data_IF_315124609811
#
_entry.id   IF_315124609811
#
_cell.length_a   1.000
_cell.length_b   1.000
_cell.length_c   1.000
_cell.angle_alpha   90.00
_cell.angle_beta   90.00
_cell.angle_gamma   90.00
#
_symmetry.space_group_name_H-M   'P 1'
#
loop_
_entity.id
_entity.type
_entity.pdbx_description
1 polymer ?
#
# COMPACT_ATOMS: atom_id res chain seq x y z
N UNK A 1 11.46 23.59 7.97
CA UNK A 1 10.56 22.78 8.45
C UNK A 1 10.22 23.03 6.40
N UNK A 2 9.98 21.86 5.95
CA UNK A 2 9.73 21.75 4.35
C UNK A 2 8.53 21.00 4.58
N UNK A 3 6.94 21.81 4.31
CA UNK A 3 5.95 21.26 3.88
C UNK A 3 6.07 20.07 2.17
N UNK A 4 5.84 19.09 2.75
CA UNK A 4 5.56 18.33 0.72
C UNK A 4 4.39 18.47 0.54
N UNK A 5 4.47 19.53 0.21
CA UNK A 5 3.02 20.15 -1.31
C UNK A 5 3.26 19.30 -1.90
N UNK A 6 2.45 17.85 -2.65
CA UNK A 6 1.96 17.36 -3.42
C UNK A 6 1.66 17.99 -4.68
N UNK A 7 2.49 18.87 -5.29
CA UNK A 7 2.04 19.42 -6.76
C UNK A 7 1.85 18.45 -7.18
N UNK A 8 1.03 18.29 -8.40
CA UNK A 8 0.50 18.40 -9.43
C UNK A 8 1.07 19.73 -10.20
N UNK A 9 1.65 18.96 -11.15
CA UNK A 9 2.22 20.19 -12.23
C UNK A 9 0.93 20.40 -13.17
N UNK A 10 0.31 21.27 -13.59
CA UNK A 10 -0.42 21.44 -15.17
C UNK A 10 0.57 21.08 -15.90
N UNK A 11 -0.19 19.83 -16.65
CA UNK A 11 -0.03 19.61 -17.62
C UNK A 11 0.32 18.03 -17.49
N UNK A 12 0.85 17.13 -16.15
CA UNK A 12 1.04 15.81 -16.34
C UNK A 12 0.06 14.76 -16.21
N UNK A 13 -0.68 14.41 -17.37
CA UNK A 13 -1.98 13.74 -17.40
C UNK A 13 -1.86 12.71 -16.74
N UNK A 14 -0.66 12.15 -15.96
CA UNK A 14 -0.79 11.21 -14.70
C UNK A 14 -1.35 11.83 -13.58
N UNK A 15 -2.53 11.47 -13.52
CA UNK A 15 -3.00 11.51 -12.06
C UNK A 15 -2.48 10.81 -11.17
N UNK A 16 -1.99 10.91 -9.68
CA UNK A 16 -1.17 10.18 -8.73
C UNK A 16 -2.14 10.09 -7.97
N UNK A 17 -2.79 9.37 -8.36
CA UNK A 17 -4.24 9.06 -6.86
C UNK A 17 -3.97 8.49 -5.41
N UNK A 18 -4.27 9.22 -4.39
CA UNK A 18 -4.00 8.26 -3.29
C UNK A 18 -5.63 7.18 -3.78
N UNK A 19 -5.46 5.98 -3.51
CA UNK A 19 -6.25 5.17 -4.05
C UNK A 19 -7.23 4.18 -2.52
N UNK A 20 -6.67 4.04 -1.56
CA UNK A 20 -6.73 3.94 -0.45
C UNK A 20 -5.97 4.08 0.89
N UNK A 21 -6.95 4.27 1.74
CA UNK A 21 -6.19 5.07 3.54
C UNK A 21 -6.66 3.77 4.32
N UNK A 22 -5.61 3.22 5.10
CA UNK A 22 -5.79 2.38 6.53
C UNK A 22 -5.52 3.33 7.44
N UNK A 23 -6.22 3.13 8.65
CA UNK A 23 -6.13 3.81 9.96
C UNK A 23 -5.77 2.35 10.97
N UNK A 24 -4.78 2.80 12.00
CA UNK A 24 -4.52 1.93 12.67
C UNK A 24 -5.55 2.25 13.93
N UNK A 25 -6.43 1.10 14.24
CA UNK A 25 -7.75 1.16 15.11
C UNK A 25 -7.12 1.17 16.80
N UNK A 26 -5.81 0.89 16.92
CA UNK A 26 -5.12 1.20 18.15
C UNK A 26 -4.59 2.55 18.59
N UNK A 27 -4.55 2.90 17.24
CA UNK A 27 -3.39 4.39 17.14
C UNK A 27 -3.50 5.20 16.01
N UNK A 28 -4.51 6.16 16.48
CA UNK A 28 -4.86 6.68 14.80
C UNK A 28 -3.91 8.01 14.75
N UNK A 29 -2.54 8.29 15.05
CA UNK A 29 -1.96 9.16 14.47
C UNK A 29 -1.03 7.93 13.32
N UNK A 30 -1.58 6.32 13.62
CA UNK A 30 -0.58 5.85 12.53
C UNK A 30 -1.69 5.65 11.88
N UNK A 31 -1.50 6.18 9.75
CA UNK A 31 -2.08 5.83 8.93
C UNK A 31 -1.29 5.61 7.80
N UNK A 32 -2.22 4.70 6.95
CA UNK A 32 -1.46 3.96 5.58
C UNK A 32 -2.43 4.27 4.28
N UNK A 33 -1.38 4.69 3.28
CA UNK A 33 -2.22 5.00 1.96
C UNK A 33 -1.33 4.51 0.79
N UNK A 34 -1.85 3.94 0.04
CA UNK A 34 -1.99 3.52 -1.50
C UNK A 34 -2.07 4.30 -2.28
N UNK A 35 -0.86 4.59 -3.22
CA UNK A 35 -1.20 5.80 -4.47
C UNK A 35 -1.15 4.91 -5.41
N UNK A 36 -1.57 5.39 -6.56
CA UNK A 36 -1.88 4.94 -7.56
C UNK A 36 -0.99 5.80 -8.79
N UNK A 37 0.31 5.23 -9.18
CA UNK A 37 1.38 6.04 -9.71
C UNK A 37 1.62 6.06 -11.39
N UNK A 38 1.04 4.77 -12.25
CA UNK A 38 0.81 5.41 -13.47
C UNK A 38 2.52 5.94 -13.72
N UNK A 39 3.21 4.77 -14.30
CA UNK A 39 4.73 5.20 -14.57
C UNK A 39 5.23 5.91 -13.60
N UNK A 40 4.50 6.42 -12.89
CA UNK A 40 5.97 7.42 -11.72
C UNK A 40 6.08 6.23 -10.79
N UNK A 41 7.44 6.53 -11.07
CA UNK A 41 8.37 5.62 -9.59
C UNK A 41 8.39 6.42 -8.07
N UNK A 42 7.66 5.58 -7.47
CA UNK A 42 8.61 5.28 -6.07
C UNK A 42 7.64 5.55 -5.01
N UNK A 43 6.13 5.64 -4.72
CA UNK A 43 5.57 5.88 -3.66
C UNK A 43 4.31 4.94 -3.68
N UNK A 44 4.42 3.92 -3.48
CA UNK A 44 2.77 2.76 -4.03
C UNK A 44 2.55 2.82 -2.45
N UNK A 45 3.43 3.01 -1.55
CA UNK A 45 2.30 2.40 -0.05
C UNK A 45 3.22 3.48 0.58
N UNK A 46 2.94 4.21 1.62
CA UNK A 46 3.31 5.80 2.34
C UNK A 46 2.67 5.33 4.05
N UNK A 47 3.55 5.89 4.67
CA UNK A 47 2.89 5.87 6.36
C UNK A 47 3.00 6.57 6.61
N UNK A 48 2.37 7.54 8.07
CA UNK A 48 2.26 8.79 8.77
C UNK A 48 2.16 7.84 10.09
N UNK A 49 3.05 8.43 11.16
CA UNK A 49 3.01 8.49 12.50
C UNK A 49 2.91 9.42 13.52
N UNK A 50 2.17 10.79 12.55
CA UNK A 50 1.53 12.19 13.04
C UNK A 50 0.61 12.03 12.86
N UNK A 51 -0.43 11.45 12.40
CA UNK A 51 -1.83 11.79 11.97
C UNK A 51 -1.55 12.16 10.66
N UNK A 52 -0.76 12.09 9.66
CA UNK A 52 -0.73 12.44 8.63
C UNK A 52 -0.06 13.76 8.20
N UNK A 53 0.76 14.66 8.85
CA UNK A 53 1.38 15.31 9.15
C UNK A 53 2.47 15.32 8.24
N UNK A 54 3.02 14.28 8.21
CA UNK A 54 4.48 13.44 7.89
C UNK A 54 4.41 12.31 6.98
N UNK A 55 4.43 12.09 6.07
CA UNK A 55 4.69 10.65 5.38
C UNK A 55 6.08 10.30 4.82
N UNK A 56 5.86 9.51 4.59
CA UNK A 56 7.19 8.01 4.53
C UNK A 56 7.22 7.37 3.28
N UNK A 57 7.66 7.12 2.37
CA UNK A 57 7.66 6.18 1.18
C UNK A 57 8.27 4.87 2.04
N UNK A 58 7.08 3.45 2.01
CA UNK A 58 6.78 2.40 2.70
C UNK A 58 7.78 1.59 1.29
N UNK A 59 7.34 1.36 0.37
CA UNK A 59 6.93 0.69 -0.75
C UNK A 59 6.64 1.04 -1.95
N UNK A 60 7.54 1.28 -3.14
CA UNK A 60 7.77 2.29 -4.12
C UNK A 60 8.53 1.39 -5.16
N UNK A 61 9.31 0.93 -5.03
CA UNK A 61 10.69 0.46 -6.24
C UNK A 61 9.71 -0.68 -6.96
N UNK A 62 9.51 -0.02 -8.61
CA UNK A 62 8.83 -1.15 -9.66
C UNK A 62 7.40 -1.45 -9.25
N UNK A 63 6.53 -0.53 -8.55
CA UNK A 63 4.93 -0.24 -8.59
C UNK A 63 4.28 0.51 -9.52
N UNK A 64 3.47 -0.13 -10.14
CA UNK A 64 2.84 1.16 -11.72
C UNK A 64 1.44 1.21 -10.75
N UNK A 65 0.92 0.05 -10.20
CA UNK A 65 -0.70 0.31 -10.37
C UNK A 65 -0.94 -0.07 -8.90
N UNK A 66 -1.68 0.95 -8.00
CA UNK A 66 -1.77 0.55 -6.52
C UNK A 66 -3.06 -0.62 -6.11
N UNK A 67 -3.83 -1.23 -6.14
CA UNK A 67 -4.66 -1.98 -6.11
C UNK A 67 -5.46 -1.73 -4.82
N UNK A 68 -5.49 -2.16 -3.48
CA UNK A 68 -5.34 -2.20 -2.27
C UNK A 68 -4.71 -2.19 -0.94
N UNK A 69 -5.04 -1.79 0.54
CA UNK A 69 -4.86 -1.70 1.37
C UNK A 69 -4.82 -2.54 2.95
N UNK A 70 -4.90 -3.10 3.35
CA UNK A 70 -5.39 -3.75 4.56
C UNK A 70 -4.03 -4.47 5.75
N UNK A 71 -4.63 -3.11 6.89
CA UNK A 71 -4.07 -3.28 8.16
C UNK A 71 -4.54 -4.24 9.20
N UNK A 72 -3.68 -4.89 9.63
CA UNK A 72 -4.47 -5.97 10.77
C UNK A 72 -5.33 -4.85 11.93
N UNK A 73 -5.71 -5.26 12.43
CA UNK A 73 -7.06 -4.67 13.61
C UNK A 73 -5.96 -5.08 14.61
N UNK A 74 -5.66 -6.08 14.90
CA UNK A 74 -4.95 -6.70 16.06
C UNK A 74 -3.56 -6.18 16.07
N UNK A 75 -2.33 -5.89 14.87
CA UNK A 75 -1.53 -5.69 15.09
C UNK A 75 -0.89 -4.68 14.06
N UNK A 76 -0.44 -4.07 14.61
CA UNK A 76 -0.20 -2.47 14.22
C UNK A 76 1.25 -2.61 12.98
N UNK A 77 2.26 -3.53 13.42
CA UNK A 77 2.67 -3.63 12.56
C UNK A 77 2.95 -5.45 11.24
N UNK A 78 1.42 -5.51 11.01
CA UNK A 78 0.63 -6.43 9.68
C UNK A 78 0.18 -5.55 8.93
N UNK A 79 0.54 -5.36 7.73
CA UNK A 79 0.18 -4.67 6.77
C UNK A 79 0.11 -5.62 5.48
N UNK A 80 -0.70 -5.89 4.78
CA UNK A 80 -1.17 -6.11 3.18
C UNK A 80 -1.25 -4.95 2.21
N UNK A 81 -0.63 -5.22 0.92
CA UNK A 81 -0.74 -4.40 0.11
C UNK A 81 -1.19 -5.33 -0.85
N UNK A 82 -1.80 -5.18 -2.32
CA UNK A 82 -1.82 -5.21 -3.47
C UNK A 82 -1.37 -4.63 -4.81
N UNK A 83 -0.56 -4.53 -5.28
CA UNK A 83 -0.18 -3.68 -5.76
C UNK A 83 0.50 -4.65 -7.63
N UNK A 84 0.32 -3.69 -8.78
CA UNK A 84 0.71 -4.52 -10.20
C UNK A 84 2.22 -3.83 -10.46
N UNK A 85 2.88 -4.86 -10.37
CA UNK A 85 4.48 -4.53 -10.82
C UNK A 85 4.44 -4.52 -12.51
N UNK A 86 4.67 -3.29 -13.00
CA UNK A 86 4.80 -3.29 -14.67
C UNK A 86 5.02 -4.75 -15.41
N UNK A 87 5.56 -5.32 -15.67
CA UNK A 87 5.71 -6.45 -16.27
C UNK A 87 5.86 -7.76 -15.62
N UNK A 88 6.06 -7.72 -14.50
CA UNK A 88 6.15 -9.13 -13.50
C UNK A 88 4.56 -9.09 -13.27
N UNK A 89 3.64 -8.74 -13.41
CA UNK A 89 1.98 -8.73 -13.06
C UNK A 89 1.67 -8.21 -11.24
N UNK A 90 0.57 -8.62 -11.22
CA UNK A 90 0.06 -8.21 -10.01
C UNK A 90 0.34 -9.92 -8.86
N UNK A 91 1.28 -8.31 -7.49
CA UNK A 91 1.73 -8.94 -6.26
C UNK A 91 0.84 -8.83 -4.50
N UNK A 92 0.98 -9.93 -4.22
CA UNK A 92 0.62 -9.35 -2.72
C UNK A 92 1.91 -9.12 -1.93
N UNK A 93 1.93 -8.07 -1.06
CA UNK A 93 3.22 -7.54 -0.29
C UNK A 93 2.12 -7.73 1.34
N UNK A 94 3.72 -8.24 1.74
CA UNK A 94 3.03 -8.22 3.52
C UNK A 94 4.28 -7.92 4.17
N UNK A 95 3.64 -6.86 5.45
CA UNK A 95 5.12 -6.64 6.06
C UNK A 95 4.51 -6.97 7.27
N UNK A 96 5.49 -7.53 8.72
CA UNK A 96 4.89 -8.11 9.85
C UNK A 96 6.15 -6.79 10.76
N UNK A 97 6.55 -5.75 10.78
CA UNK A 97 7.18 -5.03 10.78
C UNK A 97 7.20 -3.51 10.93
N UNK A 98 5.92 -2.93 10.47
CA UNK A 98 5.50 -2.02 10.27
C UNK A 98 6.13 -1.22 8.86
N UNK A 99 6.55 -2.15 8.33
CA UNK A 99 6.79 -1.58 6.51
C UNK A 99 7.99 -1.35 6.40
N UNK A 100 8.96 -1.88 7.60
CA UNK A 100 10.57 -1.81 7.30
C UNK A 100 11.22 -3.01 6.45
N UNK A 101 10.27 -4.13 6.81
CA UNK A 101 10.24 -5.33 5.22
C UNK A 101 9.54 -5.63 4.92
N UNK A 102 9.50 -5.54 3.77
CA UNK A 102 8.21 -6.66 2.73
C UNK A 102 8.74 -7.71 2.23
N UNK A 103 7.83 -9.25 2.39
CA UNK A 103 7.79 -10.42 1.35
C UNK A 103 6.60 -10.04 0.30
N UNK A 104 6.73 -10.48 -0.85
CA UNK A 104 6.38 -10.40 -1.88
C UNK A 104 5.89 -11.50 -2.47
N UNK A 105 4.84 -11.93 -3.16
CA UNK A 105 4.12 -13.13 -3.60
C UNK A 105 3.47 -12.98 -4.73
N UNK A 106 3.71 -13.33 -5.87
CA UNK A 106 3.15 -13.08 -7.11
C UNK A 106 1.72 -13.61 -7.01
N UNK A 107 0.99 -13.02 -7.51
CA UNK A 107 -0.76 -13.37 -7.58
C UNK A 107 -1.25 -14.12 -9.14
N UNK A 108 -1.45 -15.52 -8.90
CA UNK A 108 -1.73 -16.30 -10.17
C UNK A 108 -3.16 -15.75 -10.69
N UNK A 109 -3.20 -15.22 -11.32
CA UNK A 109 -4.22 -14.45 -12.17
C UNK A 109 -5.07 -15.05 -13.21
N UNK A 110 -4.15 -16.48 -13.48
CA UNK A 110 -5.30 -17.15 -14.58
C UNK A 110 -6.85 -17.47 -14.47
N UNK A 111 -6.87 -17.34 -13.33
CA UNK A 111 -8.16 -17.36 -12.87
C UNK A 111 -9.75 -16.30 -12.78
N UNK A 112 -8.25 -15.07 -12.66
CA UNK A 112 -9.10 -13.76 -12.44
C UNK A 112 -8.44 -12.37 -12.66
N UNK A 113 -8.35 -11.99 -13.22
CA UNK A 113 -7.39 -10.94 -13.82
C UNK A 113 -8.03 -9.24 -13.39
N UNK A 114 -8.62 -8.97 -11.91
CA UNK A 114 -8.84 -8.07 -11.32
C UNK A 114 -9.22 -8.42 -9.68
N UNK A 115 -8.27 -9.21 -9.18
CA UNK A 115 -8.76 -9.09 -7.85
C UNK A 115 -8.07 -7.37 -6.95
N UNK A 116 -9.17 -6.79 -6.58
CA UNK A 116 -8.82 -5.46 -6.16
C UNK A 116 -8.60 -5.20 -4.55
N UNK A 117 -8.97 -6.39 -4.07
CA UNK A 117 -9.21 -6.32 -2.09
C UNK A 117 -8.43 -7.12 -1.84
N UNK A 118 -7.46 -6.73 -0.70
CA UNK A 118 -6.89 -7.95 0.02
C UNK A 118 -8.16 -7.41 1.76
N UNK A 119 -8.34 -8.01 2.53
CA UNK A 119 -8.86 -8.14 3.72
C UNK A 119 -7.76 -8.84 4.80
N UNK A 120 -7.10 -8.04 5.68
CA UNK A 120 -7.56 -8.84 6.85
C UNK A 120 -7.75 -9.39 7.79
N UNK A 121 -7.74 -10.72 8.18
CA UNK A 121 -8.28 -11.34 8.96
C UNK A 121 -8.44 -10.17 10.25
N UNK A 122 -9.79 -10.36 10.86
CA UNK A 122 -9.92 -9.12 12.12
C UNK A 122 -9.52 -9.71 13.32
N UNK A 123 -9.13 -10.86 13.37
CA UNK A 123 -8.58 -11.57 14.46
C UNK A 123 -7.63 -12.60 14.48
N UNK A 124 -7.16 -12.58 13.27
CA UNK A 124 -5.70 -13.53 13.36
C UNK A 124 -4.68 -12.44 12.62
N UNK A 125 -3.59 -11.68 12.88
CA UNK A 125 -2.57 -11.31 12.19
C UNK A 125 -1.73 -12.13 11.41
N UNK A 126 -1.69 -13.34 11.01
CA UNK A 126 -0.98 -14.03 10.35
C UNK A 126 -1.83 -15.06 9.19
N UNK A 127 -2.96 -14.45 9.01
CA UNK A 127 -3.87 -14.66 8.14
C UNK A 127 -3.29 -15.06 6.65
N UNK A 128 -2.43 -15.91 6.37
CA UNK A 128 -2.32 -15.58 4.39
C UNK A 128 -3.21 -15.89 3.97
N UNK A 129 -3.28 -14.99 2.46
CA UNK A 129 -4.78 -15.61 1.47
C UNK A 129 -4.53 -17.03 1.25
N UNK A 130 -5.73 -18.09 1.78
CA UNK A 130 -5.64 -19.07 1.41
C UNK A 130 -6.18 -19.31 -0.23
N UNK A 131 -4.89 -20.20 -0.62
CA UNK A 131 -5.32 -20.55 -2.15
C UNK A 131 -6.69 -21.02 -2.68
#
# INVERSE_FOLDING_TARGET
MSQLLLRANPGDWYDCAITSLAIDPRNPNVLWIGQDAWNSVGQAVMRSTDGGQTWQSMLGDMIDTFTGISLSPVNSNVLWAIAQQQLSGQYVYHTADGGATWNAAKIDNTLNPGNRFVLADPVNAQATAKD
#
